data_IF_545769395579
#
_entry.id   IF_545769395579
#
_cell.length_a   1.000
_cell.length_b   1.000
_cell.length_c   1.000
_cell.angle_alpha   90.00
_cell.angle_beta   90.00
_cell.angle_gamma   90.00
#
_symmetry.space_group_name_H-M   'P 1'
#
loop_
_entity.id
_entity.type
_entity.pdbx_description
1 polymer ?
#
# COMPACT_ATOMS: atom_id res chain seq x y z
N UNK A 1 10.23 -20.76 -22.23
CA UNK A 1 9.16 -18.99 -21.66
C UNK A 1 7.77 -19.60 -21.23
N UNK A 2 7.80 -19.40 -20.03
CA UNK A 2 6.48 -19.65 -19.58
C UNK A 2 5.35 -18.55 -19.75
N UNK A 3 4.82 -17.82 -20.44
CA UNK A 3 4.00 -16.52 -20.63
C UNK A 3 3.15 -16.66 -19.02
N UNK A 4 3.25 -15.25 -18.70
CA UNK A 4 2.40 -14.96 -17.17
C UNK A 4 0.80 -15.44 -17.43
N UNK A 5 -0.06 -15.92 -16.80
CA UNK A 5 -1.56 -15.56 -17.03
C UNK A 5 -1.87 -13.95 -16.72
N UNK A 6 -2.96 -13.40 -17.25
CA UNK A 6 -3.62 -12.42 -16.98
C UNK A 6 -3.25 -12.57 -15.22
N UNK A 7 -4.04 -13.14 -14.64
CA UNK A 7 -4.15 -12.90 -13.23
C UNK A 7 -2.60 -13.00 -12.08
N UNK A 8 -1.72 -13.91 -13.04
CA UNK A 8 -0.46 -13.80 -12.16
C UNK A 8 0.38 -12.11 -13.04
N UNK A 9 0.12 -11.58 -14.04
CA UNK A 9 0.76 -10.54 -14.05
C UNK A 9 0.03 -9.39 -13.30
N UNK A 10 -1.31 -9.59 -13.44
CA UNK A 10 -2.09 -8.49 -12.27
C UNK A 10 -1.92 -8.66 -10.83
N UNK A 11 -1.54 -9.65 -10.31
CA UNK A 11 -0.33 -9.93 -9.03
C UNK A 11 0.90 -9.65 -9.05
N UNK A 12 1.27 -9.71 -9.91
CA UNK A 12 2.63 -8.88 -10.00
C UNK A 12 2.61 -6.99 -9.76
N UNK A 13 1.87 -6.54 -10.44
CA UNK A 13 1.59 -5.61 -11.03
C UNK A 13 0.74 -4.55 -9.89
N UNK A 14 0.07 -5.42 -9.01
CA UNK A 14 -0.31 -5.17 -7.95
C UNK A 14 0.61 -4.84 -6.74
N UNK A 15 1.73 -6.10 -6.81
CA UNK A 15 2.52 -6.41 -5.46
C UNK A 15 3.78 -4.77 -6.17
N UNK A 16 3.74 -4.75 -7.08
CA UNK A 16 4.95 -3.29 -7.54
C UNK A 16 4.05 -2.50 -7.60
N UNK A 17 2.90 -1.92 -7.80
CA UNK A 17 2.34 -1.07 -7.01
C UNK A 17 2.47 -0.46 -5.58
N UNK A 18 2.29 -1.15 -4.76
CA UNK A 18 1.94 -1.28 -3.24
C UNK A 18 3.14 -0.82 -2.98
N UNK A 19 4.20 -1.88 -3.58
CA UNK A 19 5.86 -1.47 -3.32
C UNK A 19 5.98 0.33 -3.79
N UNK A 20 5.89 0.47 -4.61
CA UNK A 20 6.25 1.81 -5.47
C UNK A 20 5.29 3.13 -4.34
N UNK A 21 4.43 2.95 -3.38
CA UNK A 21 3.87 3.20 -2.67
C UNK A 21 4.00 3.46 -1.67
N UNK A 22 4.97 2.35 -0.75
CA UNK A 22 5.75 2.81 0.39
C UNK A 22 7.19 3.01 0.47
N UNK A 23 7.52 3.44 -1.08
CA UNK A 23 8.81 3.62 -1.59
C UNK A 23 8.68 5.36 -1.75
N UNK A 24 7.72 5.91 -1.96
CA UNK A 24 7.63 7.41 -2.16
C UNK A 24 7.65 8.12 -1.20
N UNK A 25 8.75 9.14 -0.99
CA UNK A 25 9.35 10.03 -0.49
C UNK A 25 8.21 10.64 0.37
N UNK A 26 7.07 10.61 -0.02
CA UNK A 26 5.94 11.72 0.91
C UNK A 26 4.95 10.01 1.83
N UNK A 27 5.92 8.93 1.68
CA UNK A 27 4.41 7.84 2.43
C UNK A 27 4.64 8.31 3.95
N UNK A 28 5.80 8.44 4.50
CA UNK A 28 5.74 8.74 5.89
C UNK A 28 5.16 9.88 5.97
N UNK A 29 4.98 10.98 5.66
CA UNK A 29 4.09 11.68 5.64
C UNK A 29 2.25 11.54 6.08
N UNK A 30 1.98 10.87 5.00
CA UNK A 30 0.51 10.97 4.06
C UNK A 30 0.13 9.82 5.35
N UNK A 31 1.47 8.78 6.04
CA UNK A 31 0.61 7.85 7.29
C UNK A 31 0.76 8.84 8.63
N UNK A 32 1.31 9.41 8.41
CA UNK A 32 1.49 10.15 9.86
C UNK A 32 0.10 11.22 10.28
N UNK A 33 -0.05 11.29 9.08
CA UNK A 33 -1.62 12.59 9.33
C UNK A 33 -2.72 11.54 9.06
N UNK A 34 -2.94 10.68 8.81
CA UNK A 34 -3.87 9.34 9.08
C UNK A 34 -3.91 9.12 10.26
N UNK A 35 -2.55 8.69 10.99
CA UNK A 35 -2.55 8.67 12.76
C UNK A 35 -2.92 9.71 13.51
N UNK A 36 -2.65 11.11 13.29
CA UNK A 36 -2.32 12.19 14.01
C UNK A 36 -3.55 13.08 13.79
N UNK A 37 -4.30 12.71 12.87
CA UNK A 37 -6.19 13.59 12.43
C UNK A 37 -6.89 13.03 12.37
N UNK A 38 -8.43 13.62 12.43
CA UNK A 38 -9.42 13.26 12.85
C UNK A 38 -10.38 13.26 11.04
N UNK A 39 -9.35 13.40 10.06
CA UNK A 39 -10.29 13.73 9.47
C UNK A 39 -9.69 13.02 8.05
N UNK A 40 -10.01 12.77 6.91
CA UNK A 40 -10.24 11.68 5.96
C UNK A 40 -9.34 11.93 5.06
N UNK A 41 -8.19 10.99 4.70
CA UNK A 41 -6.45 10.91 4.79
C UNK A 41 -6.66 9.86 3.17
N UNK A 42 -7.18 10.07 2.67
CA UNK A 42 -6.81 9.09 1.53
C UNK A 42 -5.30 8.66 1.05
N UNK A 43 -5.02 9.10 0.99
CA UNK A 43 -2.91 9.19 0.72
C UNK A 43 -2.08 8.62 2.24
N UNK A 44 -2.65 8.53 3.08
CA UNK A 44 -2.33 8.13 4.23
C UNK A 44 -3.06 6.19 4.50
N UNK A 45 -4.30 6.34 3.95
CA UNK A 45 -5.07 4.96 4.07
C UNK A 45 -4.44 4.20 2.78
N UNK A 46 -3.94 4.80 1.36
CA UNK A 46 -3.36 4.10 0.44
C UNK A 46 -2.09 3.46 0.84
N UNK A 47 -1.52 4.23 2.14
CA UNK A 47 -0.09 3.86 2.20
C UNK A 47 -0.29 2.44 3.51
N UNK A 48 -1.17 2.86 4.38
CA UNK A 48 -1.50 1.87 5.44
C UNK A 48 -2.34 0.53 4.58
N UNK A 49 -2.92 0.61 3.29
CA UNK A 49 -3.34 -0.98 2.72
C UNK A 49 -2.04 -1.30 1.98
N UNK A 50 -0.96 -0.30 1.60
CA UNK A 50 0.31 -1.07 0.92
C UNK A 50 1.01 -2.22 2.12
N UNK A 51 0.80 -1.68 2.90
CA UNK A 51 2.11 -2.07 4.30
C UNK A 51 1.08 -3.40 4.83
N UNK A 52 -0.69 -3.08 4.70
CA UNK A 52 -1.20 -4.67 4.99
C UNK A 52 -1.19 -5.45 3.84
N UNK A 53 -0.93 -5.34 2.99
CA UNK A 53 -0.75 -5.98 1.60
C UNK A 53 0.13 -6.80 2.06
N UNK A 54 1.12 -6.39 1.78
CA UNK A 54 3.19 -6.50 2.24
C UNK A 54 3.24 -7.25 3.27
N UNK A 55 2.61 -7.31 4.00
CA UNK A 55 2.14 -8.00 5.02
C UNK A 55 1.42 -9.44 5.20
N UNK A 56 0.73 -9.69 4.75
CA UNK A 56 -0.26 -10.32 4.33
C UNK A 56 -1.50 -10.10 4.26
N UNK A 57 -2.06 -9.43 4.89
CA UNK A 57 -3.56 -9.14 5.00
C UNK A 57 -4.28 -8.69 4.41
N UNK A 58 -4.78 -9.61 3.19
CA UNK A 58 -5.41 -9.33 1.83
C UNK A 58 -6.68 -8.79 2.12
N UNK A 59 -7.40 -9.66 2.84
CA UNK A 59 -8.84 -8.34 3.13
C UNK A 59 -9.04 -7.24 3.76
N UNK A 60 -8.31 -7.41 4.75
CA UNK A 60 -7.86 -5.23 5.63
C UNK A 60 -7.24 -4.84 4.48
N UNK A 61 -6.32 -5.03 3.62
CA UNK A 61 -5.96 -4.38 2.63
C UNK A 61 -7.24 -3.89 1.67
N UNK A 62 -7.65 -4.52 1.35
CA UNK A 62 -8.63 -4.32 0.34
C UNK A 62 -9.74 -3.08 0.98
N UNK A 63 -10.01 -3.71 1.99
CA UNK A 63 -11.23 -2.51 3.25
C UNK A 63 -10.11 -0.99 3.02
N UNK A 64 -8.98 -0.65 3.00
CA UNK A 64 -8.19 0.54 2.93
C UNK A 64 -8.11 0.99 2.01
N UNK A 65 -8.12 -0.13 0.66
CA UNK A 65 -8.32 0.74 -0.42
C UNK A 65 -9.43 1.15 -1.30
N UNK A 66 -10.49 0.10 -0.17
CA UNK A 66 -11.87 0.75 -0.71
C UNK A 66 -12.31 2.44 0.06
N UNK A 67 -11.63 2.07 0.83
CA UNK A 67 -11.64 3.62 1.82
C UNK A 67 -11.20 4.37 0.95
N UNK A 68 -9.74 4.66 1.04
CA UNK A 68 -9.34 5.44 -0.22
C UNK A 68 -9.08 5.80 -1.08
N UNK A 69 -9.84 4.92 -2.01
CA UNK A 69 -10.55 4.89 -3.01
C UNK A 69 -11.93 5.47 -3.58
N UNK A 70 -12.68 5.55 -2.19
CA UNK A 70 -13.95 5.92 -2.02
C UNK A 70 -13.61 7.60 -1.74
N UNK A 71 -12.76 7.71 -1.12
CA UNK A 71 -12.03 8.83 -0.44
C UNK A 71 -11.35 10.24 -1.65
N UNK A 72 -11.47 9.59 -2.90
CA UNK A 72 -10.95 9.64 -4.21
C UNK A 72 -9.71 9.43 -4.77
N UNK A 73 -9.03 9.22 -4.02
CA UNK A 73 -7.71 7.91 -4.01
C UNK A 73 -7.45 7.31 -5.48
N UNK A 74 -6.77 7.93 -6.43
CA UNK A 74 -6.88 7.16 -7.85
C UNK A 74 -5.74 5.90 -7.40
N UNK A 75 -5.13 6.12 -6.76
CA UNK A 75 -3.80 4.88 -6.95
C UNK A 75 -4.10 3.51 -6.40
N UNK A 76 -5.30 3.79 -5.20
CA UNK A 76 -6.04 2.65 -4.67
C UNK A 76 -6.86 2.53 -5.62
N UNK A 77 -8.00 3.08 -6.17
CA UNK A 77 -9.03 2.63 -6.95
C UNK A 77 -8.45 1.75 -8.56
N UNK A 78 -7.27 2.05 -8.56
CA UNK A 78 -6.28 1.26 -9.25
C UNK A 78 -5.82 -0.08 -9.11
N UNK A 79 -5.13 -0.10 -7.70
CA UNK A 79 -4.78 -0.76 -6.70
C UNK A 79 -6.14 -2.19 -6.71
N UNK A 80 -7.11 -1.41 -6.59
CA UNK A 80 -8.48 -2.45 -6.49
C UNK A 80 -8.86 -3.14 -7.84
N UNK A 81 -8.24 -2.17 -8.80
CA UNK A 81 -8.60 -3.03 -10.30
C UNK A 81 -7.60 -4.13 -10.42
N UNK A 82 -6.58 -4.15 -10.14
CA UNK A 82 -5.13 -5.42 -10.09
C UNK A 82 -5.97 -6.24 -9.29
N UNK A 83 -6.50 -5.75 -7.92
CA UNK A 83 -6.97 -6.96 -6.92
C UNK A 83 -7.58 -8.35 -7.54
N UNK A 84 -8.94 -7.00 -7.41
CA UNK A 84 -10.30 -8.26 -8.84
C UNK A 84 -9.34 -8.51 -10.14
N UNK A 85 -8.47 -8.24 -10.50
CA UNK A 85 -8.17 -8.57 -11.81
C UNK A 85 -7.41 -9.89 -11.67
N UNK A 86 -6.73 -9.95 -10.61
CA UNK A 86 -5.62 -11.33 -9.87
C UNK A 86 -6.70 -12.21 -9.21
N UNK A 87 -8.20 -11.91 -8.79
CA UNK A 87 -9.12 -12.56 -8.51
C UNK A 87 -10.01 -13.07 -9.43
N UNK A 88 -9.92 -13.15 -10.73
CA UNK A 88 -10.87 -13.07 -12.10
C UNK A 88 -12.15 -12.25 -11.79
N UNK A 89 -12.47 -11.28 -10.77
CA UNK A 89 -13.42 -10.45 -10.30
C UNK A 89 -13.54 -9.84 -11.62
N UNK A 90 -14.15 -9.85 -12.94
CA UNK A 90 -13.59 -8.85 -14.22
C UNK A 90 -14.49 -7.52 -13.83
N UNK A 91 -16.13 -7.86 -13.59
CA UNK A 91 -17.08 -6.56 -13.32
C UNK A 91 -16.51 -5.91 -12.44
N UNK A 92 -16.21 -6.32 -11.28
CA UNK A 92 -15.13 -5.51 -10.05
C UNK A 92 -14.36 -4.79 -10.38
N UNK A 93 -13.10 -5.51 -11.10
CA UNK A 93 -12.19 -4.95 -11.94
C UNK A 93 -12.18 -3.63 -13.14
N UNK A 94 -13.46 -3.86 -13.73
CA UNK A 94 -13.44 -3.41 -14.60
C UNK A 94 -14.32 -1.62 -13.50
N UNK A 95 -15.06 -2.13 -13.09
CA UNK A 95 -15.88 -0.90 -12.46
C UNK A 95 -14.90 0.34 -11.72
N UNK A 96 -13.35 -0.36 -10.92
CA UNK A 96 -12.83 0.31 -10.05
C UNK A 96 -11.47 1.00 -11.39
N UNK A 97 -11.11 0.02 -12.51
CA UNK A 97 -10.51 0.84 -13.41
C UNK A 97 -11.28 2.54 -13.77
N UNK A 98 -12.77 2.51 -14.36
CA UNK A 98 -13.38 3.61 -14.51
C UNK A 98 -13.43 4.63 -13.49
N UNK A 99 -13.44 3.97 -12.51
CA UNK A 99 -12.94 4.68 -11.36
C UNK A 99 -12.04 5.64 -10.84
N UNK A 100 -10.61 4.87 -11.32
CA UNK A 100 -9.49 5.31 -11.19
C UNK A 100 -9.33 6.09 -11.89
N UNK A 101 -9.88 6.27 -13.74
CA UNK A 101 -9.66 7.12 -14.41
C UNK A 101 -10.50 8.45 -14.69
N UNK A 102 -11.43 8.47 -13.93
CA UNK A 102 -12.37 9.51 -13.42
C UNK A 102 -11.73 10.46 -12.59
N UNK A 103 -11.25 9.84 -11.46
CA UNK A 103 -10.40 10.26 -10.79
C UNK A 103 -9.14 11.14 -11.46
N UNK A 104 -9.13 11.57 -12.51
CA UNK A 104 -7.77 12.61 -12.71
C UNK A 104 -7.49 13.58 -12.61
N UNK A 105 -6.92 14.06 -11.29
CA UNK A 105 -6.29 15.68 -11.59
C UNK A 105 -5.92 15.96 -12.62
N UNK A 106 -6.04 17.41 -12.73
CA UNK A 106 -4.69 17.51 -14.22
C UNK A 106 -3.46 17.64 -13.91
N UNK A 107 -2.54 17.11 -15.24
CA UNK A 107 -1.20 17.24 -14.81
C UNK A 107 -0.76 18.46 -14.23
N UNK A 108 -0.02 18.21 -12.92
CA UNK A 108 0.50 18.91 -12.10
C UNK A 108 2.11 18.77 -12.69
N UNK A 109 2.44 19.83 -12.91
CA UNK A 109 4.03 20.08 -13.13
C UNK A 109 4.59 20.05 -11.46
N UNK A 110 5.60 18.92 -11.19
CA UNK A 110 6.39 18.58 -10.20
C UNK A 110 6.68 19.65 -9.43
N UNK A 111 6.30 20.11 -8.06
CA UNK A 111 6.79 21.38 -7.52
C UNK A 111 8.19 20.46 -7.06
N UNK A 112 9.48 20.67 -7.23
CA UNK A 112 10.65 20.84 -6.78
C UNK A 112 10.93 21.19 -5.15
N UNK A 113 9.69 20.09 -4.49
CA UNK A 113 10.79 20.22 -2.87
C UNK A 113 11.78 19.98 -2.89
N UNK A 114 12.68 20.59 -1.83
CA UNK A 114 14.27 20.54 -1.84
C UNK A 114 14.38 20.12 -0.53
N UNK A 115 12.74 19.82 0.20
CA UNK A 115 12.96 19.12 1.42
C UNK A 115 13.65 17.76 2.11
N UNK A 116 14.55 17.45 2.99
CA UNK A 116 14.69 15.72 3.37
C UNK A 116 13.73 15.53 3.50
N UNK A 117 13.64 13.87 2.67
CA UNK A 117 12.61 13.22 2.38
C UNK A 117 13.00 12.10 3.33
N UNK A 118 12.50 11.88 4.36
CA UNK A 118 12.21 11.38 5.30
C UNK A 118 11.19 9.55 4.44
N UNK A 119 12.11 8.84 4.58
CA UNK A 119 10.93 7.90 3.77
C UNK A 119 10.82 7.11 5.10
N UNK A 120 9.33 6.55 4.88
CA UNK A 120 8.68 5.73 5.66
C UNK A 120 9.82 4.49 6.32
N UNK A 121 10.15 3.12 4.91
CA UNK A 121 11.03 2.12 5.01
C UNK A 121 12.53 2.35 4.89
N UNK A 122 13.56 2.12 5.84
CA UNK A 122 14.86 1.96 5.47
C UNK A 122 15.46 1.47 3.95
N UNK A 123 15.90 2.36 3.64
CA UNK A 123 16.92 2.15 2.25
C UNK A 123 17.08 0.69 1.85
N UNK A 124 17.55 0.26 2.59
CA UNK A 124 17.77 -1.72 2.75
C UNK A 124 16.85 -2.28 2.43
N UNK A 125 15.71 -2.18 2.94
CA UNK A 125 14.33 -2.59 2.54
C UNK A 125 13.55 -2.01 1.51
N UNK A 126 13.76 -0.73 1.36
CA UNK A 126 12.99 -0.73 -0.20
C UNK A 126 13.57 -0.86 -1.08
N UNK A 127 14.80 -0.80 -0.98
CA UNK A 127 15.31 -1.76 -2.28
C UNK A 127 15.22 -3.44 -2.46
N UNK A 128 15.32 -4.06 -1.46
CA UNK A 128 14.96 -5.39 -1.22
C UNK A 128 13.45 -5.98 -1.92
N UNK A 129 12.27 -5.16 -1.40
CA UNK A 129 11.56 -4.73 -2.01
C UNK A 129 11.11 -4.86 -3.45
N UNK A 130 11.30 -3.70 -4.18
CA UNK A 130 11.64 -3.60 -5.57
C UNK A 130 12.55 -4.78 -5.89
N UNK A 131 13.38 -5.42 -5.99
CA UNK A 131 14.38 -6.30 -6.56
C UNK A 131 13.54 -7.44 -6.19
N UNK A 132 13.05 -7.99 -5.48
CA UNK A 132 12.13 -8.87 -5.63
C UNK A 132 10.80 -8.98 -6.22
N UNK A 133 9.93 -7.53 -6.59
CA UNK A 133 9.44 -7.61 -7.28
C UNK A 133 9.60 -8.14 -9.01
N UNK A 134 10.92 -7.37 -9.37
CA UNK A 134 11.51 -7.50 -10.70
C UNK A 134 11.98 -8.68 -10.96
N UNK A 135 12.02 -9.30 -9.90
CA UNK A 135 12.70 -11.19 -9.72
C UNK A 135 11.49 -11.93 -10.19
N UNK A 136 10.13 -11.24 -10.20
CA UNK A 136 8.90 -11.90 -10.45
C UNK A 136 8.75 -12.86 -8.63
N UNK A 137 9.28 -12.28 -7.65
CA UNK A 137 8.88 -12.56 -6.38
C UNK A 137 8.05 -12.10 -5.57
N UNK A 138 7.22 -12.40 -5.24
CA UNK A 138 6.27 -11.32 -4.13
C UNK A 138 7.25 -10.73 -3.28
N UNK A 139 7.10 -9.44 -2.96
CA UNK A 139 7.61 -8.41 -2.18
C UNK A 139 6.94 -9.14 -0.51
N UNK A 140 7.76 -8.73 0.26
CA UNK A 140 7.51 -9.48 1.79
C UNK A 140 8.52 -8.31 3.02
N UNK A 141 7.71 -7.58 3.69
CA UNK A 141 8.25 -7.00 4.93
C UNK A 141 9.47 -7.95 5.62
N UNK A 142 10.27 -7.09 6.22
CA UNK A 142 11.03 -7.83 7.27
C UNK A 142 10.09 -8.09 8.33
N UNK A 143 10.89 -9.28 9.34
CA UNK A 143 9.87 -10.18 10.01
C UNK A 143 9.47 -8.92 11.73
N UNK A 144 10.39 -7.95 11.47
CA UNK A 144 10.11 -6.78 12.76
C UNK A 144 9.06 -5.61 12.30
N UNK A 145 8.84 -5.42 10.95
CA UNK A 145 7.44 -4.51 10.31
C UNK A 145 6.75 -5.13 10.22
N UNK A 146 6.77 -6.79 9.92
CA UNK A 146 5.12 -7.80 10.07
C UNK A 146 4.77 -7.82 11.24
N UNK A 147 5.97 -8.16 12.57
CA UNK A 147 5.62 -8.01 13.77
C UNK A 147 4.28 -6.72 13.89
N UNK A 148 5.11 -5.93 13.93
CA UNK A 148 4.67 -4.28 14.27
C UNK A 148 2.82 -4.34 13.51
N UNK A 149 2.78 -4.58 12.36
CA UNK A 149 1.51 -4.76 11.79
C UNK A 149 0.71 -5.43 12.41
N UNK A 150 1.43 -6.37 12.93
CA UNK A 150 0.44 -8.05 13.53
C UNK A 150 -0.15 -7.00 15.02
N UNK A 151 0.78 -6.12 15.67
CA UNK A 151 0.58 -5.91 17.20
C UNK A 151 -0.62 -4.79 16.69
N UNK A 152 -0.97 -4.30 15.89
CA UNK A 152 -1.60 -2.94 15.60
C UNK A 152 -3.00 -3.42 16.39
N UNK A 153 -3.92 -2.12 17.16
CA UNK A 153 -4.75 -2.24 17.74
C UNK A 153 -5.72 -2.50 16.43
N UNK A 154 -7.32 -3.20 16.59
CA UNK A 154 -8.34 -3.82 15.74
C UNK A 154 -9.26 -3.26 15.65
N UNK A 155 -10.42 -2.83 14.93
CA UNK A 155 -11.56 -2.28 15.64
C UNK A 155 -12.82 -3.75 15.86
N UNK A 156 -13.83 -3.56 15.81
CA UNK A 156 -14.72 -4.79 15.99
C UNK A 156 -15.43 -5.04 14.45
N UNK A 157 -15.02 -6.37 14.39
CA UNK A 157 -15.22 -7.26 13.52
C UNK A 157 -16.49 -6.56 12.27
N UNK A 158 -15.56 -6.53 10.95
CA UNK A 158 -16.45 -5.85 10.37
C UNK A 158 -16.91 -6.98 9.20
N UNK A 159 -18.07 -6.93 8.69
CA UNK A 159 -19.07 -8.15 8.29
C UNK A 159 -18.42 -9.18 7.31
N UNK A 160 -17.73 -8.62 6.25
CA UNK A 160 -16.85 -9.11 4.80
C UNK A 160 -15.21 -8.61 5.31
N UNK A 161 -14.88 -7.73 6.19
CA UNK A 161 -13.66 -8.19 6.46
C UNK A 161 -12.98 -8.49 7.72
N UNK A 162 -13.57 -8.99 8.62
CA UNK A 162 -13.59 -9.28 9.88
C UNK A 162 -12.53 -7.87 11.08
N UNK A 163 -11.77 -8.35 11.83
CA UNK A 163 -10.72 -7.72 12.22
C UNK A 163 -10.33 -6.50 11.57
N UNK A 164 -10.53 -4.95 11.39
CA UNK A 164 -9.84 -4.62 10.55
C UNK A 164 -8.70 -3.53 11.55
N UNK A 165 -7.47 -3.78 11.33
CA UNK A 165 -6.48 -2.93 12.03
C UNK A 165 -6.50 -1.51 11.69
N UNK A 166 -6.02 -1.03 12.76
CA UNK A 166 -5.99 0.36 12.82
C UNK A 166 -5.01 0.75 12.80
N UNK A 167 -4.82 2.08 12.11
CA UNK A 167 -3.24 2.62 11.73
C UNK A 167 -2.78 3.41 13.21
N UNK A 168 -1.62 3.22 13.57
CA UNK A 168 -1.26 3.31 15.30
C UNK A 168 0.43 4.38 15.06
N UNK A 169 1.08 4.97 15.96
CA UNK A 169 1.71 5.67 15.76
C UNK A 169 3.23 4.86 16.07
N UNK A 170 2.99 3.55 16.55
CA UNK A 170 4.09 2.48 16.21
C UNK A 170 4.86 2.74 14.15
N UNK A 171 3.93 2.63 13.82
CA UNK A 171 4.13 2.80 12.47
C UNK A 171 4.56 3.79 11.58
N UNK A 172 4.79 4.76 12.42
CA UNK A 172 5.21 6.31 12.36
C UNK A 172 6.60 6.26 12.51
N UNK A 173 7.20 5.56 13.95
CA UNK A 173 8.00 5.70 14.59
C UNK A 173 8.87 4.02 14.42
N UNK A 174 8.67 3.75 13.44
CA UNK A 174 9.58 2.23 12.87
C UNK A 174 10.88 3.30 12.94
N UNK A 175 11.74 2.35 13.42
CA UNK A 175 13.08 3.25 13.50
C UNK A 175 14.01 2.98 12.07
N UNK A 176 14.93 3.97 12.29
CA UNK A 176 15.56 3.92 10.41
C UNK A 176 16.53 2.61 10.38
N UNK A 177 17.12 2.04 11.81
CA UNK A 177 18.05 1.01 11.58
C UNK A 177 17.88 -0.26 12.16
N UNK A 178 17.91 -1.24 11.61
CA UNK A 178 18.50 -2.04 12.31
C UNK A 178 20.12 -2.00 12.17
N UNK A 179 21.61 -2.30 13.23
CA UNK A 179 22.82 -2.50 12.35
C UNK A 179 23.04 -3.63 11.71
N UNK A 180 24.09 -3.22 10.51
CA UNK A 180 24.59 -4.35 9.69
C UNK A 180 24.69 -5.67 10.57
N UNK A 181 24.27 -6.72 11.03
CA UNK A 181 24.64 -7.82 11.79
C UNK A 181 25.62 -8.48 10.98
N UNK A 182 26.91 -8.68 11.48
CA UNK A 182 28.14 -8.67 10.86
C UNK A 182 28.24 -9.97 9.99
#
# INVERSE_FOLDING_TARGET
MRYRSVHEQAAHDLDLAVTLVVDAPQAHLSLARLVDHDHIEPEGALVFAALLHLAGYRDQAQFWFEFAAGAGNRTAAFCLYLLHLQRAEHRTAAYWRAHARASAPPPQRPAASHRPQRFLLPEGVRRDLIRRCWRGRRPTLPPRLEAVIHSLPVDTPDEDFGEIPRPDRTLTQLPAQEPATG
#
